data_IF_450483407512
#
_entry.id   IF_450483407512
#
_cell.length_a   1.000
_cell.length_b   1.000
_cell.length_c   1.000
_cell.angle_alpha   90.00
_cell.angle_beta   90.00
_cell.angle_gamma   90.00
#
_symmetry.space_group_name_H-M   'P 1'
#
loop_
_entity.id
_entity.type
_entity.pdbx_description
1 polymer ?
#
# COMPACT_ATOMS: atom_id res chain seq x y z
N UNK A 1 2.10 4.93 -17.75
CA UNK A 1 1.51 3.43 -17.61
C UNK A 1 2.77 2.85 -16.56
N UNK A 2 2.33 2.71 -15.56
CA UNK A 2 3.09 1.71 -14.48
C UNK A 2 3.92 0.47 -14.98
N UNK A 3 3.98 0.10 -16.19
CA UNK A 3 3.99 -1.62 -16.87
C UNK A 3 5.64 -1.83 -15.91
N UNK A 4 6.25 -0.37 -16.24
CA UNK A 4 7.93 -1.07 -15.92
C UNK A 4 8.31 -1.59 -14.68
N UNK A 5 7.58 -1.11 -13.90
CA UNK A 5 7.01 -1.74 -12.07
C UNK A 5 6.60 -2.77 -12.02
N UNK A 6 5.72 -2.84 -12.39
CA UNK A 6 4.83 -4.08 -12.55
C UNK A 6 5.40 -5.15 -13.03
N UNK A 7 6.07 -5.21 -14.26
CA UNK A 7 6.55 -6.43 -14.99
C UNK A 7 7.73 -6.66 -14.45
N UNK A 8 8.83 -5.93 -13.83
CA UNK A 8 9.82 -6.37 -13.52
C UNK A 8 9.56 -7.20 -11.85
N UNK A 9 8.68 -6.02 -10.82
CA UNK A 9 8.09 -7.38 -9.93
C UNK A 9 7.46 -8.64 -10.01
N UNK A 10 6.96 -8.68 -11.02
CA UNK A 10 6.66 -10.35 -11.72
C UNK A 10 7.65 -10.93 -11.71
N UNK A 11 8.26 -10.32 -13.02
CA UNK A 11 9.84 -11.19 -13.69
C UNK A 11 10.57 -11.69 -12.25
N UNK A 12 10.95 -10.77 -11.42
CA UNK A 12 12.02 -11.18 -10.60
C UNK A 12 10.90 -12.10 -9.28
N UNK A 13 9.79 -12.35 -9.13
CA UNK A 13 9.12 -12.52 -8.14
C UNK A 13 9.32 -14.24 -8.28
N UNK A 14 9.60 -14.69 -9.96
CA UNK A 14 9.31 -15.93 -10.51
C UNK A 14 10.63 -17.13 -10.48
N UNK A 15 11.88 -16.45 -10.71
CA UNK A 15 13.18 -16.85 -9.74
C UNK A 15 13.31 -17.33 -8.24
N UNK A 16 13.04 -16.02 -7.69
CA UNK A 16 13.29 -16.49 -6.24
C UNK A 16 12.18 -16.95 -5.88
N UNK A 17 10.93 -17.12 -6.09
CA UNK A 17 9.64 -18.21 -5.44
C UNK A 17 10.68 -19.63 -6.04
N UNK A 18 10.58 -19.81 -7.02
CA UNK A 18 11.63 -20.92 -7.34
C UNK A 18 12.77 -21.69 -6.54
N UNK A 19 13.46 -20.68 -6.43
CA UNK A 19 14.54 -20.64 -5.46
C UNK A 19 13.87 -21.10 -3.71
N UNK A 20 13.49 -20.60 -3.77
CA UNK A 20 12.46 -20.70 -2.43
C UNK A 20 12.07 -21.48 -2.25
N UNK A 21 11.45 -22.15 -3.37
CA UNK A 21 10.41 -23.57 -3.31
C UNK A 21 11.71 -24.47 -3.25
N UNK A 22 12.99 -24.64 -4.37
CA UNK A 22 14.09 -25.28 -3.64
C UNK A 22 14.69 -25.88 -2.83
N UNK A 23 15.04 -24.39 -1.85
CA UNK A 23 15.39 -24.45 -0.39
C UNK A 23 14.30 -25.11 0.31
N UNK A 24 13.38 -24.99 0.12
CA UNK A 24 11.95 -25.56 1.19
C UNK A 24 11.73 -26.93 1.46
N UNK A 25 11.75 -27.33 -0.27
CA UNK A 25 11.88 -28.68 -0.59
C UNK A 25 13.08 -29.60 0.19
N UNK A 26 14.12 -28.84 -0.01
CA UNK A 26 15.56 -29.71 -0.01
C UNK A 26 16.59 -29.29 1.53
N UNK A 27 15.97 -28.82 2.37
CA UNK A 27 17.24 -28.24 3.29
C UNK A 27 15.77 -29.09 4.95
N UNK A 28 14.01 -28.84 4.88
CA UNK A 28 12.91 -29.40 5.91
C UNK A 28 12.59 -30.35 5.44
N UNK A 29 12.22 -31.18 6.63
CA UNK A 29 12.02 -32.35 6.02
C UNK A 29 9.88 -32.43 6.14
N UNK A 30 9.47 -31.42 5.96
CA UNK A 30 7.96 -30.69 5.69
C UNK A 30 8.10 -29.38 5.10
N UNK A 31 9.05 -29.41 3.83
CA UNK A 31 9.25 -28.11 3.47
C UNK A 31 7.85 -28.37 2.37
N UNK A 32 7.78 -29.44 1.69
CA UNK A 32 6.90 -29.56 0.79
C UNK A 32 5.38 -28.72 0.93
N UNK A 33 4.81 -29.61 2.48
CA UNK A 33 3.66 -29.23 3.25
C UNK A 33 3.74 -27.69 3.02
N UNK A 34 4.87 -27.16 3.70
CA UNK A 34 4.73 -25.88 3.69
C UNK A 34 4.51 -25.17 2.37
N UNK A 35 5.40 -25.10 1.31
CA UNK A 35 5.36 -25.08 -0.03
C UNK A 35 3.79 -24.91 -0.37
N UNK A 36 2.97 -25.91 -0.62
CA UNK A 36 1.68 -26.19 -0.66
C UNK A 36 0.64 -25.13 -0.03
N UNK A 37 0.86 -25.25 1.43
CA UNK A 37 0.13 -24.22 2.59
C UNK A 37 0.54 -23.27 2.16
N UNK A 38 1.32 -22.27 1.87
CA UNK A 38 2.10 -21.01 1.02
C UNK A 38 1.00 -21.08 -0.06
N UNK A 39 0.08 -21.70 -0.70
CA UNK A 39 -0.21 -21.13 -2.05
C UNK A 39 -2.10 -20.37 -1.46
N UNK A 40 -2.69 -20.95 -0.82
CA UNK A 40 -3.73 -20.60 -0.29
C UNK A 40 -3.25 -19.11 0.46
N UNK A 41 -2.33 -19.05 1.18
CA UNK A 41 -1.96 -18.33 2.01
C UNK A 41 -2.24 -16.65 1.00
N UNK A 42 -1.21 -16.99 -0.05
CA UNK A 42 -0.81 -16.03 -0.96
C UNK A 42 -2.23 -15.42 -1.74
N UNK A 43 -3.36 -16.15 -2.15
CA UNK A 43 -3.97 -15.98 -2.70
C UNK A 43 -5.25 -15.35 -1.41
N UNK A 44 -5.25 -15.69 -0.52
CA UNK A 44 -6.01 -15.22 0.62
C UNK A 44 -5.25 -13.68 0.44
N UNK A 45 -3.95 -13.33 0.74
CA UNK A 45 -3.09 -12.29 0.92
C UNK A 45 -3.45 -11.41 -0.17
N UNK A 46 -3.61 -11.97 -1.53
CA UNK A 46 -4.14 -11.17 -2.78
C UNK A 46 -5.35 -10.36 -2.78
N UNK A 47 -6.28 -11.71 -2.18
CA UNK A 47 -7.80 -10.78 -2.65
C UNK A 47 -7.60 -10.41 -1.15
N UNK A 48 -7.20 -10.35 -0.18
CA UNK A 48 -7.66 -9.24 1.15
C UNK A 48 -6.74 -7.74 0.57
N UNK A 49 -5.62 -7.53 0.06
CA UNK A 49 -4.87 -6.54 -0.52
C UNK A 49 -6.49 -5.64 -1.53
N UNK A 50 -6.76 -6.34 -2.00
CA UNK A 50 -7.83 -5.86 -3.00
C UNK A 50 -8.89 -4.58 -2.48
N UNK A 51 -9.42 -5.54 -1.17
CA UNK A 51 -9.93 -4.99 0.08
C UNK A 51 -9.49 -3.33 0.94
N UNK A 52 -8.25 -3.63 1.08
CA UNK A 52 -7.35 -3.08 2.13
C UNK A 52 -7.01 -1.87 0.84
N UNK A 53 -6.46 -2.24 -0.29
CA UNK A 53 -5.85 -1.12 -1.00
C UNK A 53 -6.46 -0.91 -2.42
N UNK A 54 -7.07 0.82 -2.20
CA UNK A 54 -8.09 1.16 -3.19
C UNK A 54 -7.54 2.38 -3.73
N UNK A 55 -7.40 2.88 -4.89
CA UNK A 55 -7.32 3.78 -5.51
C UNK A 55 -8.80 4.01 -6.68
N UNK A 56 -9.41 4.84 -6.31
CA UNK A 56 -10.64 5.34 -6.44
C UNK A 56 -9.95 5.94 -8.29
N UNK A 57 -11.14 6.33 -8.94
CA UNK A 57 -10.76 7.45 -9.63
C UNK A 57 -10.41 8.28 -9.85
N UNK A 58 -9.65 9.30 -10.66
CA UNK A 58 -8.55 10.45 -10.04
C UNK A 58 -9.23 11.19 -11.34
N UNK A 59 -8.59 12.47 -10.67
CA UNK A 59 -8.91 13.82 -12.31
C UNK A 59 -7.49 14.01 -12.04
N UNK A 60 -6.49 14.21 -11.16
CA UNK A 60 -5.13 14.30 -11.14
C UNK A 60 -4.13 14.23 -12.29
N UNK A 61 -3.54 14.92 -12.97
CA UNK A 61 -2.61 14.36 -13.97
C UNK A 61 -3.60 13.72 -15.49
N UNK A 62 -4.73 13.72 -15.18
CA UNK A 62 -5.49 13.81 -16.60
C UNK A 62 -6.78 14.85 -17.17
N UNK A 63 -7.02 14.69 -18.30
CA UNK A 63 -7.63 15.58 -19.08
C UNK A 63 -9.29 14.95 -19.04
N UNK A 64 -9.67 14.23 -18.39
CA UNK A 64 -10.71 13.69 -17.55
C UNK A 64 -10.42 12.69 -16.18
N UNK A 65 -11.32 11.66 -16.15
CA UNK A 65 -10.89 10.67 -15.47
C UNK A 65 -10.11 9.45 -15.57
N UNK A 66 -8.84 9.41 -14.83
CA UNK A 66 -8.11 8.18 -15.20
C UNK A 66 -8.48 6.88 -14.20
N UNK A 67 -8.67 5.93 -14.83
CA UNK A 67 -8.89 4.50 -14.12
C UNK A 67 -8.25 4.36 -12.64
N UNK A 68 -9.24 4.38 -11.65
CA UNK A 68 -8.95 3.35 -10.59
C UNK A 68 -8.46 2.20 -10.73
N UNK A 69 -7.88 1.53 -9.12
CA UNK A 69 -7.57 0.50 -9.08
C UNK A 69 -7.48 -0.26 -7.73
N UNK A 70 -7.38 -2.18 -7.53
CA UNK A 70 -7.81 -2.22 -6.65
C UNK A 70 -6.62 -3.42 -6.50
N UNK A 71 -5.72 -3.11 -5.02
CA UNK A 71 -4.43 -4.37 -4.68
C UNK A 71 -3.52 -3.94 -4.85
N UNK A 72 -2.65 -4.55 -4.11
CA UNK A 72 -1.32 -4.36 -3.81
C UNK A 72 -0.17 -4.94 -3.25
N UNK A 73 0.65 -5.37 -3.73
CA UNK A 73 1.38 -4.65 -5.17
C UNK A 73 0.90 -4.15 -6.42
N UNK A 74 0.18 -5.13 -6.74
CA UNK A 74 -0.31 -5.26 -8.25
C UNK A 74 -1.65 -4.84 -8.33
N UNK A 75 -2.65 -4.14 -9.05
CA UNK A 75 -3.62 -3.85 -8.98
C UNK A 75 -4.26 -5.29 -9.88
N UNK A 76 -5.14 -5.57 -9.05
CA UNK A 76 -6.06 -7.00 -9.36
C UNK A 76 -7.29 -6.41 -10.07
N UNK A 77 -8.12 -5.29 -9.81
CA UNK A 77 -8.92 -4.57 -10.33
C UNK A 77 -8.33 -3.49 -11.07
N UNK A 78 -9.42 -3.59 -12.32
CA UNK A 78 -8.79 -1.92 -12.77
C UNK A 78 -10.43 -1.51 -13.55
N UNK A 79 -10.93 -0.24 -13.41
CA UNK A 79 -11.94 0.46 -14.09
C UNK A 79 -11.70 1.96 -14.38
N UNK A 80 -12.62 2.25 -15.17
CA UNK A 80 -12.64 3.34 -15.95
C UNK A 80 -13.94 4.12 -14.85
N UNK A 81 -13.72 5.15 -14.41
CA UNK A 81 -14.77 6.14 -13.80
C UNK A 81 -14.91 6.09 -12.45
N UNK A 82 -16.66 6.33 -11.73
CA UNK A 82 -17.08 5.41 -10.92
C UNK A 82 -17.75 4.17 -10.42
N UNK A 83 -17.71 3.71 -11.31
CA UNK A 83 -17.92 1.97 -11.02
C UNK A 83 -17.52 1.04 -10.47
N UNK A 84 -17.61 -0.18 -10.08
CA UNK A 84 -16.54 -1.25 -9.64
C UNK A 84 -15.80 -1.75 -10.65
N UNK A 85 -14.38 -1.63 -10.50
CA UNK A 85 -13.41 -1.54 -11.25
C UNK A 85 -13.47 -3.76 -11.38
N UNK A 86 -12.85 -3.68 -12.98
CA UNK A 86 -13.21 -4.95 -13.23
C UNK A 86 -12.22 -6.51 -12.54
N UNK A 87 -12.66 -7.10 -12.75
CA UNK A 87 -11.30 -8.33 -11.69
C UNK A 87 -10.85 -8.64 -13.20
N UNK A 88 -9.34 -8.53 -12.68
CA UNK A 88 -8.54 -9.50 -14.07
C UNK A 88 -7.56 -10.31 -13.63
N UNK A 89 -8.01 -11.66 -13.41
CA UNK A 89 -7.17 -12.77 -13.54
C UNK A 89 -6.09 -12.87 -13.73
N UNK A 90 -5.57 -12.50 -14.82
CA UNK A 90 -4.33 -12.15 -14.74
C UNK A 90 -2.86 -11.73 -13.99
N UNK A 91 -3.91 -10.82 -13.81
CA UNK A 91 -3.35 -9.66 -12.45
C UNK A 91 -3.35 -10.11 -11.05
N UNK A 92 -4.10 -10.90 -10.65
CA UNK A 92 -4.31 -11.46 -9.52
C UNK A 92 -3.82 -12.67 -9.67
N UNK A 93 -3.36 -13.46 -10.72
CA UNK A 93 -2.65 -14.75 -10.11
C UNK A 93 -1.01 -14.06 -10.03
N UNK A 94 -0.44 -12.94 -10.69
CA UNK A 94 1.09 -12.28 -10.83
C UNK A 94 0.79 -11.78 -9.36
N UNK A 95 -0.21 -11.51 -8.66
CA UNK A 95 -0.05 -10.55 -7.25
C UNK A 95 0.20 -11.76 -6.59
N UNK A 96 -0.78 -12.40 -6.69
CA UNK A 96 -0.65 -14.38 -5.58
C UNK A 96 0.83 -14.60 -5.63
N UNK A 97 1.31 -14.47 -6.99
CA UNK A 97 3.33 -15.06 -6.88
C UNK A 97 3.31 -14.54 -6.46
N UNK A 98 3.76 -12.55 -6.43
CA UNK A 98 4.73 -11.70 -5.00
C UNK A 98 4.55 -12.21 -3.86
N UNK A 99 2.82 -12.45 -3.22
CA UNK A 99 3.23 -12.56 -1.86
C UNK A 99 3.36 -13.99 -1.88
N UNK A 100 3.16 -15.06 -2.63
CA UNK A 100 3.89 -16.69 -2.33
C UNK A 100 5.33 -16.24 -2.00
N UNK A 101 6.31 -15.69 -3.04
CA UNK A 101 7.48 -15.85 -2.69
C UNK A 101 7.97 -14.92 -1.73
N UNK A 102 7.34 -14.19 -0.97
CA UNK A 102 7.41 -12.73 -0.28
C UNK A 102 7.13 -13.72 1.03
N UNK A 103 6.08 -14.57 1.04
CA UNK A 103 5.51 -15.48 2.12
C UNK A 103 6.86 -16.51 2.21
N UNK A 104 7.29 -16.94 1.34
CA UNK A 104 7.93 -18.28 1.35
C UNK A 104 9.57 -17.74 1.71
N UNK A 105 10.26 -16.64 1.11
CA UNK A 105 11.13 -15.89 1.59
C UNK A 105 11.55 -15.44 3.17
N UNK A 106 10.25 -14.89 3.58
CA UNK A 106 10.64 -14.23 4.79
C UNK A 106 9.86 -15.30 6.08
N UNK A 107 9.60 -16.42 5.45
CA UNK A 107 9.05 -18.03 6.39
C UNK A 107 10.33 -18.09 6.33
N UNK A 108 11.57 -18.31 5.78
CA UNK A 108 12.60 -19.04 5.31
C UNK A 108 13.48 -18.50 6.28
N UNK A 109 13.44 -16.39 6.16
CA UNK A 109 14.09 -16.25 7.06
C UNK A 109 13.89 -15.93 8.57
N UNK A 110 12.54 -15.95 9.21
CA UNK A 110 12.35 -15.97 10.39
C UNK A 110 12.69 -16.87 11.25
N UNK A 111 13.03 -18.25 10.16
CA UNK A 111 13.40 -19.80 10.83
C UNK A 111 14.82 -19.84 11.03
N UNK A 112 15.56 -19.18 10.08
CA UNK A 112 16.76 -19.08 10.02
C UNK A 112 17.40 -18.04 10.91
N UNK A 113 16.96 -17.19 11.45
CA UNK A 113 17.07 -16.06 12.77
C UNK A 113 16.81 -17.28 14.09
N UNK A 114 15.35 -17.75 13.62
CA UNK A 114 15.14 -18.12 15.18
C UNK A 114 15.65 -19.49 15.31
N UNK A 115 16.28 -20.19 14.56
CA UNK A 115 17.65 -20.93 14.64
C UNK A 115 18.64 -20.70 15.26
N UNK A 116 19.36 -19.62 14.84
CA UNK A 116 20.57 -19.01 14.94
C UNK A 116 20.52 -18.61 16.33
N UNK A 117 19.32 -17.90 16.75
CA UNK A 117 19.06 -17.12 18.05
C UNK A 117 18.68 -18.34 19.10
N UNK A 118 18.66 -19.84 18.75
CA UNK A 118 18.25 -20.75 19.32
C UNK A 118 16.82 -20.94 20.50
N UNK A 119 16.09 -20.43 19.77
CA UNK A 119 14.32 -20.41 19.61
C UNK A 119 14.14 -21.33 20.96
N UNK A 120 14.50 -23.11 20.88
CA UNK A 120 13.80 -23.93 21.26
C UNK A 120 14.24 -23.99 23.03
N UNK A 121 15.56 -23.01 23.37
CA UNK A 121 15.94 -22.86 24.19
C UNK A 121 15.26 -21.52 25.32
N UNK A 122 14.92 -20.41 24.52
CA UNK A 122 14.52 -19.32 25.06
C UNK A 122 13.10 -19.74 25.87
N UNK A 123 13.04 -19.02 26.79
CA UNK A 123 11.80 -18.27 27.63
C UNK A 123 10.79 -17.34 27.08
N UNK A 124 9.49 -17.50 27.38
CA UNK A 124 8.46 -17.09 27.02
C UNK A 124 8.89 -15.43 26.60
N UNK A 125 9.12 -14.54 27.20
CA UNK A 125 9.33 -13.18 26.98
C UNK A 125 10.35 -13.22 26.01
N UNK A 126 11.61 -13.87 25.78
CA UNK A 126 12.59 -13.62 24.56
C UNK A 126 11.76 -14.27 23.41
N UNK A 127 10.60 -15.20 23.41
CA UNK A 127 9.90 -15.34 22.35
C UNK A 127 9.44 -14.95 21.88
N UNK A 128 8.54 -13.62 22.82
CA UNK A 128 7.79 -12.74 22.39
C UNK A 128 8.49 -11.35 21.96
N UNK A 129 9.72 -11.17 22.47
CA UNK A 129 10.38 -9.89 21.80
C UNK A 129 11.17 -10.58 20.70
N UNK A 130 11.37 -11.43 20.39
CA UNK A 130 12.10 -11.84 19.22
C UNK A 130 10.37 -12.04 17.98
N UNK A 131 8.94 -12.60 18.17
CA UNK A 131 8.39 -11.80 16.88
C UNK A 131 8.51 -10.99 17.38
N UNK A 132 8.00 -9.99 18.08
CA UNK A 132 7.99 -8.27 18.25
C UNK A 132 9.24 -7.65 17.25
N UNK A 133 10.10 -8.42 17.48
CA UNK A 133 11.85 -7.50 16.53
C UNK A 133 11.18 -8.08 15.07
N UNK A 134 11.44 -9.19 14.86
CA UNK A 134 11.38 -10.42 13.47
C UNK A 134 10.51 -10.08 12.61
N UNK A 135 9.30 -9.98 13.14
CA UNK A 135 7.93 -10.04 12.68
C UNK A 135 7.40 -8.65 12.42
N UNK A 136 7.00 -8.24 14.06
CA UNK A 136 5.82 -7.02 13.70
C UNK A 136 6.26 -5.41 13.75
N UNK A 137 8.11 -5.40 14.22
CA UNK A 137 8.54 -4.06 13.88
C UNK A 137 9.33 -4.60 12.06
N UNK A 138 9.44 -5.35 11.20
CA UNK A 138 9.55 -4.93 10.11
C UNK A 138 8.20 -4.23 9.33
N UNK A 139 7.17 -5.15 9.66
CA UNK A 139 5.77 -5.07 9.36
C UNK A 139 5.17 -3.17 10.00
N UNK A 140 5.80 -3.38 11.05
CA UNK A 140 5.14 -1.20 11.21
C UNK A 140 6.49 -0.56 10.98
N UNK A 141 7.56 -1.36 10.19
CA UNK A 141 8.51 0.36 9.27
C UNK A 141 8.07 -0.18 7.81
N UNK A 142 7.13 -1.10 7.40
CA UNK A 142 6.86 -1.58 6.12
C UNK A 142 6.66 0.13 5.34
N UNK A 143 5.70 0.80 5.91
CA UNK A 143 5.27 1.95 5.45
C UNK A 143 5.91 3.45 5.08
N UNK A 144 7.34 2.66 5.98
CA UNK A 144 8.77 3.69 5.24
C UNK A 144 9.60 3.61 3.89
N UNK A 145 9.41 2.16 3.85
CA UNK A 145 10.14 1.32 2.71
C UNK A 145 9.28 1.33 1.62
N UNK A 146 8.00 1.19 1.78
CA UNK A 146 7.31 1.31 0.89
C UNK A 146 5.84 2.27 0.06
N UNK A 147 6.03 3.01 -1.04
CA UNK A 147 5.08 3.85 -1.29
C UNK A 147 3.63 3.22 -1.18
N UNK A 148 2.42 4.36 -0.26
CA UNK A 148 1.13 3.45 -0.69
C UNK A 148 0.79 3.72 -2.24
N UNK A 149 -0.43 2.97 -2.26
CA UNK A 149 -0.69 3.04 -3.30
C UNK A 149 -1.37 4.36 -3.38
N UNK A 150 -1.08 5.09 -4.67
CA UNK A 150 -1.26 6.43 -5.01
C UNK A 150 -1.45 6.93 -6.75
N UNK A 151 -2.26 7.59 -7.04
CA UNK A 151 -2.40 8.08 -8.64
C UNK A 151 -0.53 8.33 -8.92
N UNK A 152 -0.05 8.20 -9.42
CA UNK A 152 0.97 8.65 -10.42
C UNK A 152 0.51 10.16 -11.06
N UNK A 153 0.96 10.76 -10.18
CA UNK A 153 0.92 12.23 -10.90
C UNK A 153 2.30 13.31 -11.52
N UNK A 154 1.71 14.16 -12.48
CA UNK A 154 3.25 14.72 -12.87
C UNK A 154 2.48 16.62 -12.80
N UNK A 155 3.58 17.61 -13.57
CA UNK A 155 3.11 18.49 -13.44
C UNK A 155 2.45 19.43 -12.46
N UNK A 156 1.70 20.02 -12.86
CA UNK A 156 1.14 21.28 -11.78
C UNK A 156 0.46 20.48 -10.39
N UNK A 157 -0.27 19.01 -10.60
CA UNK A 157 -1.38 18.44 -9.72
C UNK A 157 -0.02 17.74 -8.85
N UNK A 158 1.41 17.26 -9.20
CA UNK A 158 2.25 16.68 -8.43
C UNK A 158 2.64 18.29 -7.42
N UNK A 159 2.97 18.98 -7.79
CA UNK A 159 2.92 20.23 -7.03
C UNK A 159 1.72 20.26 -6.13
N UNK A 160 0.61 20.46 -6.54
CA UNK A 160 -0.47 21.06 -5.53
C UNK A 160 -0.43 19.73 -4.61
N UNK A 161 -0.09 18.84 -4.47
CA UNK A 161 -0.13 17.43 -3.57
C UNK A 161 1.12 17.32 -2.37
N UNK A 162 2.31 18.14 -3.03
CA UNK A 162 3.40 18.48 -2.60
C UNK A 162 2.82 19.47 -1.20
N UNK A 163 2.70 20.38 -2.07
CA UNK A 163 2.35 21.89 -1.23
C UNK A 163 1.56 21.31 0.43
N UNK A 164 0.37 21.05 -0.33
CA UNK A 164 -0.98 20.26 0.18
C UNK A 164 -0.38 19.51 1.12
N UNK A 165 0.46 18.38 1.27
CA UNK A 165 1.36 17.50 2.20
C UNK A 165 2.19 18.22 3.18
N UNK A 166 2.80 19.15 2.81
CA UNK A 166 3.42 19.73 3.73
C UNK A 166 3.00 21.14 4.52
N UNK A 167 1.50 21.10 4.00
CA UNK A 167 0.63 22.30 4.78
C UNK A 167 -0.26 21.26 5.71
N UNK A 168 -0.49 19.94 5.66
CA UNK A 168 -1.53 18.68 6.29
C UNK A 168 -0.18 18.69 7.46
N UNK A 169 1.08 18.60 7.49
CA UNK A 169 1.98 18.21 8.44
C UNK A 169 2.55 19.43 9.31
N UNK A 170 2.41 20.54 8.77
CA UNK A 170 2.91 21.55 9.56
C UNK A 170 2.02 22.67 9.88
N UNK A 171 1.71 23.25 8.45
CA UNK A 171 0.42 24.56 9.39
C UNK A 171 -0.89 23.53 10.01
N UNK A 172 -1.51 22.79 9.58
CA UNK A 172 -2.44 22.09 10.23
C UNK A 172 -2.11 21.57 11.68
N UNK A 173 -1.22 21.31 11.76
CA UNK A 173 -1.16 20.30 13.21
C UNK A 173 -2.03 19.12 12.90
N UNK A 174 -2.30 18.03 11.99
CA UNK A 174 -3.60 17.29 11.93
C UNK A 174 -2.81 15.94 12.64
N UNK A 175 -1.70 15.80 12.59
CA UNK A 175 -0.78 14.74 12.56
C UNK A 175 -1.21 13.25 13.71
N UNK A 176 -2.13 12.72 13.88
CA UNK A 176 -2.18 11.88 14.76
C UNK A 176 -1.16 10.88 15.08
N UNK A 177 -0.99 9.98 16.25
CA UNK A 177 0.30 9.15 16.65
C UNK A 177 0.38 8.28 15.44
N UNK A 178 -1.13 7.30 15.06
CA UNK A 178 -0.89 6.35 13.70
C UNK A 178 -0.74 7.06 12.61
N UNK A 179 -0.69 8.42 12.10
CA UNK A 179 -0.45 9.01 10.96
C UNK A 179 0.75 8.69 10.43
N UNK A 180 0.94 8.03 9.38
CA UNK A 180 2.65 7.07 8.98
C UNK A 180 3.05 7.97 8.04
N UNK A 181 2.05 7.53 6.77
CA UNK A 181 1.87 8.29 5.20
C UNK A 181 0.42 8.63 5.07
N UNK A 182 0.98 9.84 3.94
CA UNK A 182 -0.05 10.03 2.94
C UNK A 182 -0.33 9.89 1.66
N UNK A 183 -1.03 9.22 1.32
CA UNK A 183 -0.97 8.41 -0.06
C UNK A 183 -2.46 9.30 -0.91
N UNK A 184 -1.48 10.30 -2.01
CA UNK A 184 -2.33 11.05 -2.67
C UNK A 184 -3.91 10.36 -3.24
N UNK A 185 -5.12 10.70 -3.19
CA UNK A 185 -6.43 9.99 -3.90
C UNK A 185 -6.70 10.91 -4.54
N UNK A 186 -6.80 12.42 -5.04
CA UNK A 186 -6.69 13.07 -5.98
C UNK A 186 -6.82 14.27 -5.83
N UNK A 187 -6.51 15.32 -6.94
CA UNK A 187 -6.38 17.12 -7.17
C UNK A 187 -7.70 17.38 -7.89
N UNK A 188 -8.24 18.25 -7.22
CA UNK A 188 -9.47 19.24 -8.54
C UNK A 188 -9.53 20.45 -8.06
N UNK A 189 -9.50 21.25 -8.74
CA UNK A 189 -10.26 22.50 -8.87
C UNK A 189 -11.67 22.16 -8.47
N UNK A 190 -11.70 23.32 -7.00
CA UNK A 190 -12.92 23.49 -6.27
C UNK A 190 -13.46 24.09 -7.47
N UNK A 191 -15.48 24.15 -7.53
CA UNK A 191 -16.66 24.29 -8.07
C UNK A 191 -16.22 25.86 -8.66
N UNK A 192 -15.57 26.63 -7.29
CA UNK A 192 -15.84 28.18 -7.40
C UNK A 192 -14.46 28.67 -8.34
N UNK A 193 -14.01 28.00 -8.90
CA UNK A 193 -13.04 28.32 -9.23
C UNK A 193 -11.40 28.58 -8.32
N UNK A 194 -12.04 29.20 -7.46
CA UNK A 194 -10.75 30.14 -6.56
C UNK A 194 -10.25 29.17 -5.53
N UNK A 195 -9.96 28.00 -5.54
CA UNK A 195 -8.89 27.02 -4.85
C UNK A 195 -8.86 25.82 -5.57
N UNK A 196 -8.05 25.11 -4.68
CA UNK A 196 -7.65 23.52 -5.11
C UNK A 196 -8.00 22.92 -3.99
N UNK A 197 -8.37 21.88 -3.97
CA UNK A 197 -9.01 20.86 -3.06
C UNK A 197 -7.87 19.18 -3.47
N UNK A 198 -6.86 19.27 -2.35
CA UNK A 198 -6.26 17.87 -2.60
C UNK A 198 -6.92 16.99 -1.51
N UNK A 199 -6.86 15.82 -1.89
CA UNK A 199 -7.56 14.82 -1.24
C UNK A 199 -6.81 13.46 -0.83
N UNK A 200 -6.03 13.47 0.48
CA UNK A 200 -5.18 12.10 0.94
C UNK A 200 -6.10 11.11 1.86
N UNK A 201 -5.66 10.44 1.71
CA UNK A 201 -5.69 8.65 2.47
C UNK A 201 -4.55 8.56 3.21
N UNK A 202 -4.78 8.52 4.69
CA UNK A 202 -3.76 8.56 5.60
C UNK A 202 -3.63 7.07 6.03
N UNK A 203 -2.75 6.12 6.07
CA UNK A 203 -1.43 5.19 6.30
C UNK A 203 -1.09 4.93 7.62
N UNK A 204 -1.44 3.93 8.98
CA UNK A 204 -0.76 3.53 10.12
C UNK A 204 0.29 3.13 9.62
N UNK A 205 0.81 2.89 10.81
CA UNK A 205 2.41 1.98 11.47
C UNK A 205 2.25 0.55 10.67
N UNK A 206 0.95 -0.10 10.54
CA UNK A 206 0.90 -1.39 9.73
C UNK A 206 0.43 -0.95 8.95
N UNK A 207 0.41 -0.05 8.08
CA UNK A 207 0.17 0.29 6.36
C UNK A 207 -1.88 -0.45 5.97
N UNK A 208 -2.18 0.20 7.15
CA UNK A 208 -3.66 0.10 6.92
C UNK A 208 -4.30 1.18 6.62
N UNK A 209 -5.27 1.59 5.68
CA UNK A 209 -5.52 2.85 5.33
C UNK A 209 -6.77 3.36 6.51
N UNK A 210 -6.26 4.66 7.47
CA UNK A 210 -7.04 5.12 8.40
C UNK A 210 -8.67 5.75 8.34
N UNK A 211 -7.74 6.56 7.69
CA UNK A 211 -8.96 8.15 7.41
C UNK A 211 -8.68 8.97 6.34
N UNK A 212 -9.76 9.60 5.87
CA UNK A 212 -9.57 10.62 4.48
C UNK A 212 -8.89 12.18 5.56
N UNK A 213 -8.10 12.89 4.63
CA UNK A 213 -8.22 14.29 4.88
C UNK A 213 -8.16 14.78 3.58
N UNK A 214 -8.68 15.98 3.33
CA UNK A 214 -8.62 16.82 2.40
C UNK A 214 -7.75 18.36 2.73
N UNK A 215 -7.26 19.04 1.83
CA UNK A 215 -6.58 20.36 2.36
C UNK A 215 -6.51 21.34 0.95
N UNK A 216 -7.27 22.24 1.17
CA UNK A 216 -7.94 23.71 0.72
C UNK A 216 -6.86 24.77 0.20
N UNK A 217 -6.35 24.68 -1.08
CA UNK A 217 -5.19 25.49 -1.87
C UNK A 217 -5.86 26.74 -2.27
N UNK A 218 -5.27 28.06 -2.16
CA UNK A 218 -5.37 28.75 -2.69
C UNK A 218 -5.21 28.89 -4.19
N UNK A 219 -5.70 29.60 -5.32
CA UNK A 219 -5.21 29.19 -6.51
C UNK A 219 -3.98 29.31 -7.17
N UNK A 220 -3.30 29.61 -6.77
CA UNK A 220 -1.29 29.21 -7.10
C UNK A 220 -1.01 28.29 -6.79
N UNK A 221 -1.92 27.78 -5.20
CA UNK A 221 -1.41 26.48 -4.80
C UNK A 221 -0.35 25.99 -4.22
N UNK A 222 -0.18 27.95 -3.25
CA UNK A 222 1.27 27.14 -2.27
C UNK A 222 0.19 27.24 -0.68
N UNK A 223 -0.38 28.26 -0.66
CA UNK A 223 -0.94 28.31 1.01
C UNK A 223 -2.03 27.56 0.99
N UNK A 224 -2.33 26.48 2.14
CA UNK A 224 -3.17 25.89 2.55
C UNK A 224 -4.88 27.22 3.01
N UNK A 225 -5.69 26.86 2.46
CA UNK A 225 -6.70 27.96 3.05
C UNK A 225 -7.90 27.28 4.01
N UNK A 226 -7.54 25.92 4.04
CA UNK A 226 -8.10 24.82 4.86
C UNK A 226 -8.00 23.69 4.47
N UNK A 227 -8.39 22.85 5.93
CA UNK A 227 -8.30 21.18 5.59
C UNK A 227 -8.96 20.65 6.66
N UNK A 228 -9.73 19.34 6.32
CA UNK A 228 -10.60 18.33 7.91
C UNK A 228 -10.15 17.07 7.63
N UNK A 229 -10.30 16.45 8.36
CA UNK A 229 -10.47 15.09 8.35
C UNK A 229 -12.25 14.76 7.82
N UNK A 230 -11.90 13.97 6.74
CA UNK A 230 -13.36 12.91 6.52
C UNK A 230 -13.69 11.69 6.67
N UNK A 231 -14.70 11.17 6.94
CA UNK A 231 -15.10 9.61 7.11
C UNK A 231 -14.35 8.93 5.91
N UNK A 232 -14.05 7.51 6.17
CA UNK A 232 -13.28 7.11 5.07
C UNK A 232 -14.90 6.73 3.64
N UNK A 233 -15.84 7.03 4.31
CA UNK A 233 -16.85 6.25 3.01
C UNK A 233 -17.71 7.66 2.58
N UNK A 234 -17.34 8.60 3.01
CA UNK A 234 -17.66 9.93 2.57
C UNK A 234 -16.56 10.49 1.18
N UNK A 235 -17.62 10.77 0.01
CA UNK A 235 -16.21 11.45 -1.04
C UNK A 235 -16.04 12.53 -0.68
N UNK A 236 -14.38 13.12 -0.78
CA UNK A 236 -13.58 13.87 -0.84
C UNK A 236 -14.28 15.46 -1.26
N UNK A 237 -15.21 15.15 -2.21
CA UNK A 237 -15.73 16.46 -3.01
C UNK A 237 -17.12 16.92 -2.37
N UNK A 238 -17.80 16.01 -1.60
CA UNK A 238 -19.02 16.06 -1.27
C UNK A 238 -19.40 16.98 0.23
N UNK A 239 -18.48 17.31 1.01
CA UNK A 239 -18.11 18.18 2.36
C UNK A 239 -18.38 19.66 2.37
N UNK A 240 -19.17 20.60 2.91
CA UNK A 240 -19.24 22.06 2.55
C UNK A 240 -17.77 22.59 2.48
#
# INVERSE_FOLDING_TARGET
MPHFNVLAAVLSSIPVAALAVVWWVRRIRRGVDWVFAAVPLAFGASYLSSFVFRVSAYQAGCQGFCPGWWGYPLPTHIGVGVGRPEFTPGLFVANSLVYYAVILVASALVLRLAQRWGWSEKGFFARLGFVAVVILLPLAISPMLFPPPQPEVSGPSLRLAINAAQSWRWQLRARGFMDRRLALVDVRQHPDGERHRVCFLVYTWFYLPYRQVYVDLEPVGVRATGGGVIPRSASCWVQP
#
